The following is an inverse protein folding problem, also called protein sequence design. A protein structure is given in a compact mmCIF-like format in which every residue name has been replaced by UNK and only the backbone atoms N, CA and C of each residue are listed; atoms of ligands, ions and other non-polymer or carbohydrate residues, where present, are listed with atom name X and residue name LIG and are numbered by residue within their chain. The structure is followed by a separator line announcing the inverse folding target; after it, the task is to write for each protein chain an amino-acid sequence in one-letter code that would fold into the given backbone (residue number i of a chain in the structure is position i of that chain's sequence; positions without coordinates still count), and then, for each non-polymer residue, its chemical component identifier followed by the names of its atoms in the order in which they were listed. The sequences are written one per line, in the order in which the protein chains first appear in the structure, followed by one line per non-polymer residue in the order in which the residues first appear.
data_IF_907387411117
#
_entry.id   IF_907387411117
#
_cell.length_a   1.000
_cell.length_b   1.000
_cell.length_c   1.000
_cell.angle_alpha   90.00
_cell.angle_beta   90.00
_cell.angle_gamma   90.00
#
_symmetry.space_group_name_H-M   'P 1'
#
loop_
_entity.id
_entity.type
_entity.pdbx_description
1 polymer ?
#
# COMPACT_ATOMS: atom_id res chain seq x y z
N UNK A 1 -39.76 6.93 4.03
CA UNK A 1 -39.42 7.21 5.30
C UNK A 1 -38.32 8.22 5.71
N UNK A 2 -38.25 8.80 6.60
CA UNK A 2 -37.52 9.71 6.78
C UNK A 2 -36.04 9.51 7.74
N UNK A 3 -35.57 9.80 7.34
CA UNK A 3 -34.01 9.49 7.91
C UNK A 3 -34.08 10.78 8.93
N UNK A 4 -33.11 10.76 10.05
CA UNK A 4 -32.80 12.32 11.41
C UNK A 4 -31.39 12.76 10.90
N UNK A 5 -31.33 13.85 10.51
CA UNK A 5 -30.43 14.83 10.57
C UNK A 5 -29.14 14.35 11.83
N UNK A 6 -27.80 14.26 11.59
CA UNK A 6 -27.08 14.05 12.67
C UNK A 6 -26.35 15.23 12.75
N UNK A 7 -26.33 16.03 13.70
CA UNK A 7 -25.78 17.45 13.94
C UNK A 7 -24.21 17.11 14.34
N UNK A 8 -22.91 17.33 13.39
CA UNK A 8 -21.75 17.07 13.76
C UNK A 8 -21.33 17.95 14.74
N UNK A 9 -21.08 18.14 16.24
CA UNK A 9 -20.19 19.06 16.88
C UNK A 9 -19.05 19.17 16.89
N UNK A 10 -18.52 20.06 16.68
CA UNK A 10 -16.70 20.08 16.90
C UNK A 10 -16.71 20.25 18.42
N UNK A 11 -15.91 18.98 18.27
CA UNK A 11 -15.26 18.05 19.85
C UNK A 11 -13.67 18.41 19.30
N UNK A 12 -12.36 19.29 20.03
CA UNK A 12 -11.15 19.24 19.64
C UNK A 12 -11.25 18.06 21.27
N UNK A 13 -10.93 17.17 20.44
CA UNK A 13 -10.45 15.88 20.83
C UNK A 13 -8.76 15.71 21.50
N UNK A 14 -8.66 16.32 22.98
CA UNK A 14 -7.05 16.27 23.89
C UNK A 14 -7.35 14.80 24.13
N UNK A 15 -6.86 14.14 23.03
CA UNK A 15 -5.97 12.53 23.84
C UNK A 15 -5.58 12.68 24.79
N UNK A 16 -5.45 12.39 25.68
CA UNK A 16 -4.72 11.84 27.01
C UNK A 16 -4.43 10.25 26.64
N UNK A 17 -3.10 10.01 26.88
CA UNK A 17 -2.57 8.94 25.80
C UNK A 17 -2.87 8.43 27.47
N UNK A 18 -3.93 7.87 28.23
CA UNK A 18 -3.37 6.13 28.99
C UNK A 18 -3.02 4.85 28.53
N UNK A 19 -1.80 4.98 28.59
CA UNK A 19 -1.51 3.64 28.39
C UNK A 19 -1.63 2.57 29.28
N UNK A 20 -3.01 1.62 28.37
CA UNK A 20 -3.01 0.74 28.26
C UNK A 20 -1.77 -0.41 28.28
N UNK A 21 -1.44 -0.82 30.00
CA UNK A 21 -0.62 -1.51 30.05
C UNK A 21 -1.44 -3.05 30.11
N UNK A 22 -1.43 -3.37 28.55
CA UNK A 22 -1.41 -4.83 28.46
C UNK A 22 -0.14 -5.61 27.95
N UNK A 23 0.13 -6.78 29.54
CA UNK A 23 1.39 -7.11 29.43
C UNK A 23 1.81 -7.43 28.08
N UNK A 24 2.89 -6.93 27.74
CA UNK A 24 3.47 -6.64 26.90
C UNK A 24 5.09 -7.74 27.12
N UNK A 25 5.16 -8.74 26.79
CA UNK A 25 6.21 -9.30 26.39
C UNK A 25 7.45 -8.49 26.26
N UNK A 26 8.77 -8.45 27.28
CA UNK A 26 9.54 -7.34 26.36
C UNK A 26 10.32 -8.00 25.26
N UNK A 27 10.86 -7.23 24.52
CA UNK A 27 12.00 -7.60 23.84
C UNK A 27 13.07 -8.48 23.64
N UNK A 28 13.14 -9.12 25.33
CA UNK A 28 13.94 -10.26 25.73
C UNK A 28 13.38 -11.43 25.77
N UNK A 29 11.50 -11.23 26.41
CA UNK A 29 10.72 -12.49 26.17
C UNK A 29 10.71 -12.76 25.06
N UNK A 30 10.75 -12.64 24.19
CA UNK A 30 10.77 -12.59 22.57
C UNK A 30 11.54 -13.00 21.94
N UNK A 31 12.44 -12.81 22.46
CA UNK A 31 14.01 -13.26 22.28
C UNK A 31 14.16 -15.25 22.14
N UNK A 32 13.49 -15.19 23.59
CA UNK A 32 13.93 -16.86 24.39
C UNK A 32 12.96 -17.64 23.41
N UNK A 33 11.93 -17.38 23.23
CA UNK A 33 10.72 -18.08 21.91
C UNK A 33 10.71 -18.14 20.46
N UNK A 34 12.23 -17.77 20.15
CA UNK A 34 12.65 -17.94 18.87
C UNK A 34 13.68 -18.78 18.64
N UNK A 35 14.06 -19.69 17.59
CA UNK A 35 15.24 -19.97 17.25
C UNK A 35 15.54 -19.55 15.85
N UNK A 36 16.56 -19.44 15.24
CA UNK A 36 17.39 -18.90 14.07
C UNK A 36 18.32 -19.70 13.85
N UNK A 37 18.06 -20.08 12.30
CA UNK A 37 19.15 -20.90 11.87
C UNK A 37 19.64 -20.62 10.67
N UNK A 38 20.90 -19.99 10.08
CA UNK A 38 20.97 -20.00 8.75
C UNK A 38 21.58 -20.75 7.97
N UNK A 39 21.19 -21.23 6.63
CA UNK A 39 22.26 -21.94 5.50
C UNK A 39 23.36 -21.14 5.27
N UNK A 40 24.27 -22.57 4.55
CA UNK A 40 25.89 -21.96 4.38
C UNK A 40 25.46 -20.81 3.11
N UNK A 41 24.34 -20.27 2.76
CA UNK A 41 24.17 -19.35 1.75
C UNK A 41 23.48 -18.04 2.35
N UNK A 42 23.34 -18.27 4.10
CA UNK A 42 22.50 -17.23 4.84
C UNK A 42 21.26 -17.11 5.16
N UNK A 43 20.77 -18.18 3.90
CA UNK A 43 18.62 -17.78 4.48
C UNK A 43 18.07 -18.05 5.90
N UNK A 44 17.61 -17.42 6.51
CA UNK A 44 17.46 -18.10 7.66
C UNK A 44 15.89 -18.83 7.50
N UNK A 45 15.92 -19.55 8.69
CA UNK A 45 15.04 -20.87 8.64
C UNK A 45 14.55 -20.29 10.34
N UNK A 46 13.53 -19.63 10.58
CA UNK A 46 13.04 -19.12 12.14
C UNK A 46 12.01 -20.14 12.65
N UNK A 47 12.07 -20.98 13.79
CA UNK A 47 11.13 -21.12 14.88
C UNK A 47 10.44 -20.44 15.86
N UNK A 48 9.45 -20.86 15.56
CA UNK A 48 9.22 -19.63 16.79
C UNK A 48 7.47 -20.23 17.67
N UNK A 49 7.60 -19.84 18.94
CA UNK A 49 6.99 -20.21 20.04
C UNK A 49 5.06 -19.84 19.35
N UNK A 50 4.88 -18.79 18.71
CA UNK A 50 3.57 -18.11 18.15
C UNK A 50 4.09 -16.87 17.41
N UNK A 51 2.97 -16.19 16.60
CA UNK A 51 3.44 -15.47 15.52
C UNK A 51 3.98 -13.86 15.89
N UNK A 52 3.88 -13.41 17.16
CA UNK A 52 4.54 -11.78 17.39
C UNK A 52 6.19 -12.52 17.82
N UNK A 53 6.53 -13.84 18.03
CA UNK A 53 7.87 -14.25 18.26
C UNK A 53 8.38 -14.37 16.46
N UNK A 54 7.94 -14.84 15.92
CA UNK A 54 7.96 -14.96 13.98
C UNK A 54 8.16 -14.09 13.70
N UNK A 55 7.35 -12.70 13.81
CA UNK A 55 7.83 -11.49 13.42
C UNK A 55 8.79 -10.84 14.54
N UNK A 56 9.18 -10.73 15.29
CA UNK A 56 10.49 -10.38 15.95
C UNK A 56 11.63 -11.26 15.35
N UNK A 57 11.30 -12.16 15.35
CA UNK A 57 12.82 -12.75 14.30
C UNK A 57 13.22 -11.92 13.23
N UNK A 58 11.92 -12.15 12.26
CA UNK A 58 12.02 -11.92 10.63
C UNK A 58 12.51 -10.20 11.01
N UNK A 59 11.82 -9.60 11.74
CA UNK A 59 12.36 -8.23 11.58
C UNK A 59 13.83 -7.89 12.47
N UNK A 60 14.14 -8.79 13.20
CA UNK A 60 15.60 -8.70 13.94
C UNK A 60 16.58 -9.14 12.46
N UNK A 61 15.87 -10.21 11.68
CA UNK A 61 17.31 -10.72 10.71
C UNK A 61 16.87 -9.65 9.76
N UNK A 62 16.24 -8.97 9.52
CA UNK A 62 15.79 -8.07 7.87
C UNK A 62 17.00 -7.02 8.01
N UNK A 63 16.73 -6.59 9.77
CA UNK A 63 17.80 -5.09 9.89
C UNK A 63 18.76 -5.50 9.97
N UNK A 64 19.45 -6.54 10.61
CA UNK A 64 20.99 -7.33 10.41
C UNK A 64 21.12 -7.48 9.17
N UNK A 65 20.10 -7.82 8.21
CA UNK A 65 20.53 -7.87 6.78
C UNK A 65 20.69 -7.05 5.67
N UNK A 66 20.09 -5.85 6.06
CA UNK A 66 19.20 -4.68 5.62
C UNK A 66 19.56 -3.73 5.42
N UNK A 67 19.65 -3.18 6.99
CA UNK A 67 20.14 -1.92 7.82
C UNK A 67 19.15 -1.09 7.85
N UNK A 68 19.80 -0.10 6.85
CA UNK A 68 19.28 1.66 6.73
C UNK A 68 17.68 1.41 6.24
N UNK A 69 18.32 -0.19 5.09
CA UNK A 69 16.80 0.30 3.81
C UNK A 69 15.59 -0.32 4.48
N UNK A 70 15.66 -1.27 5.78
CA UNK A 70 14.45 -1.52 6.44
C UNK A 70 13.68 -0.13 7.40
N UNK A 71 14.65 0.73 7.66
CA UNK A 71 14.46 1.51 8.75
C UNK A 71 14.25 2.63 8.20
N UNK A 72 14.76 3.28 6.52
CA UNK A 72 14.21 4.06 6.16
C UNK A 72 12.87 3.99 5.58
N UNK A 73 12.70 2.70 5.32
CA UNK A 73 11.29 2.21 4.38
C UNK A 73 9.82 2.38 5.49
N UNK A 74 10.63 2.80 7.03
CA UNK A 74 9.45 3.12 8.50
C UNK A 74 9.61 4.81 8.50
N UNK A 75 10.75 4.74 8.61
CA UNK A 75 10.62 6.38 8.52
C UNK A 75 9.44 7.11 7.42
N UNK A 76 9.87 6.96 6.27
CA UNK A 76 8.91 7.46 5.20
C UNK A 76 7.86 6.77 5.48
N UNK A 77 6.99 5.77 5.98
CA UNK A 77 6.00 5.20 6.00
C UNK A 77 4.76 6.38 7.24
N UNK A 78 6.10 6.18 8.39
CA UNK A 78 5.63 7.64 9.16
C UNK A 78 5.20 9.14 8.52
N UNK A 79 5.98 9.57 7.78
CA UNK A 79 6.17 10.24 6.95
C UNK A 79 6.59 11.59 7.62
N UNK A 80 7.73 11.15 7.81
CA UNK A 80 8.62 11.79 8.81
C UNK A 80 10.45 11.77 8.11
N UNK A 81 10.18 11.74 7.04
CA UNK A 81 11.56 11.55 5.99
C UNK A 81 12.52 12.91 5.93
N UNK A 82 11.30 13.73 5.50
CA UNK A 82 11.84 15.27 5.72
C UNK A 82 12.31 16.08 6.66
N UNK A 83 11.66 15.60 7.89
CA UNK A 83 12.27 16.02 9.77
C UNK A 83 13.92 15.45 9.60
N UNK A 84 14.46 14.54 9.22
CA UNK A 84 15.63 13.84 9.25
C UNK A 84 16.46 14.22 8.31
N UNK A 85 16.47 14.42 7.46
CA UNK A 85 16.94 14.33 5.93
C UNK A 85 17.09 16.47 5.03
N UNK A 86 17.82 16.60 5.10
CA UNK A 86 18.40 18.06 4.15
C UNK A 86 17.93 17.61 2.93
N UNK A 87 16.94 18.32 1.98
CA UNK A 87 16.73 18.46 1.02
C UNK A 87 17.21 19.31 0.16
N UNK A 88 17.55 19.41 -1.12
CA UNK A 88 18.14 20.76 -1.91
C UNK A 88 16.59 21.52 -2.05
N UNK A 89 16.40 22.83 -2.19
CA UNK A 89 15.43 23.25 -1.91
C UNK A 89 14.66 23.22 -3.37
N UNK A 90 14.90 22.80 -4.43
CA UNK A 90 14.17 22.47 -5.70
C UNK A 90 13.61 20.66 -5.39
N UNK A 91 14.16 20.36 -4.50
CA UNK A 91 12.89 18.95 -4.17
C UNK A 91 12.46 19.32 -2.86
N UNK A 92 12.52 19.83 -1.61
CA UNK A 92 12.22 20.42 -0.46
C UNK A 92 10.72 19.71 -0.53
N UNK A 93 9.61 20.86 -1.47
CA UNK A 93 8.70 20.54 -1.95
C UNK A 93 8.02 19.12 -1.77
N UNK A 94 8.49 18.53 -3.05
CA UNK A 94 8.21 16.96 -3.33
C UNK A 94 8.23 16.33 -2.07
N UNK A 95 9.62 16.26 -0.99
CA UNK A 95 9.76 15.52 -0.10
C UNK A 95 8.59 15.45 1.01
N UNK A 96 8.48 16.63 0.88
CA UNK A 96 7.20 17.23 2.16
C UNK A 96 5.81 17.03 1.90
N UNK A 97 5.62 16.89 0.22
CA UNK A 97 4.10 16.26 -0.38
C UNK A 97 3.94 15.17 -0.49
N UNK A 98 5.16 13.63 0.12
CA UNK A 98 5.15 12.65 -0.24
C UNK A 98 5.50 12.18 1.76
N UNK A 99 6.20 13.02 2.29
CA UNK A 99 5.58 12.92 3.62
C UNK A 99 4.20 13.28 3.88
N UNK A 100 3.83 13.95 3.63
CA UNK A 100 2.04 14.72 3.84
C UNK A 100 1.36 13.64 3.26
N UNK A 101 1.55 12.41 2.06
CA UNK A 101 0.84 11.77 1.54
C UNK A 101 1.10 10.05 2.52
N UNK A 102 2.15 10.15 3.22
CA UNK A 102 2.66 9.07 4.11
C UNK A 102 1.37 9.61 4.84
N UNK A 103 1.88 10.26 6.21
CA UNK A 103 0.54 10.66 7.06
C UNK A 103 -0.63 10.33 7.18
N UNK A 104 -1.14 10.69 5.77
CA UNK A 104 -2.59 10.09 5.75
C UNK A 104 -2.90 8.53 5.63
N UNK A 105 -1.84 7.82 5.01
CA UNK A 105 -1.77 6.71 4.93
C UNK A 105 -1.34 5.98 6.18
N UNK A 106 -0.37 6.51 7.31
CA UNK A 106 -0.20 6.09 8.50
C UNK A 106 -1.46 6.67 9.90
N UNK A 107 -2.19 7.75 9.41
CA UNK A 107 -3.87 7.70 9.88
C UNK A 107 -4.60 6.42 9.53
N UNK A 108 -4.59 6.32 8.44
CA UNK A 108 -5.40 5.01 7.85
C UNK A 108 -4.94 3.48 8.39
N UNK A 109 -3.42 3.38 8.62
CA UNK A 109 -3.15 2.23 9.74
C UNK A 109 -3.44 2.25 10.58
N UNK A 110 -3.40 3.68 11.25
CA UNK A 110 -4.17 3.45 12.86
C UNK A 110 -5.79 3.09 13.26
N UNK A 111 -6.50 3.54 11.93
CA UNK A 111 -7.59 3.97 12.00
C UNK A 111 -7.99 1.99 12.27
N UNK A 112 -7.33 1.51 10.90
CA UNK A 112 -7.77 0.01 10.58
C UNK A 112 -7.28 -1.10 11.17
N UNK A 113 -6.05 -0.33 12.29
CA UNK A 113 -5.09 -1.81 12.47
C UNK A 113 -5.93 -2.88 13.61
N UNK A 114 -7.13 -2.17 14.22
CA UNK A 114 -7.40 -3.29 15.20
C UNK A 114 -8.58 -3.80 14.79
N UNK A 115 -8.90 -3.67 13.25
CA UNK A 115 -9.98 -4.33 12.34
C UNK A 115 -9.38 -6.11 11.54
N UNK A 116 -7.77 -5.81 12.24
CA UNK A 116 -6.93 -7.32 11.68
C UNK A 116 -7.60 -8.18 12.31
N UNK A 117 -7.27 -9.12 11.78
CA UNK A 117 -7.15 -10.49 12.79
C UNK A 117 -6.04 -10.32 13.89
N UNK A 118 -5.91 -11.31 14.84
CA UNK A 118 -5.30 -11.35 16.09
C UNK A 118 -3.74 -11.73 15.62
N UNK A 119 -3.57 -13.04 14.87
CA UNK A 119 -2.42 -13.17 14.20
C UNK A 119 -1.51 -12.29 13.47
N UNK A 120 -2.77 -10.98 12.73
CA UNK A 120 -2.12 -10.52 11.80
C UNK A 120 -1.61 -8.90 12.36
N UNK A 121 -1.96 -8.96 13.35
CA UNK A 121 -1.61 -7.91 14.76
C UNK A 121 -0.12 -8.34 15.39
N UNK A 122 -0.48 -9.53 15.78
CA UNK A 122 1.09 -9.74 16.67
C UNK A 122 2.07 -10.24 15.54
N UNK A 123 2.10 -10.33 14.36
CA UNK A 123 3.11 -10.86 13.75
C UNK A 123 3.76 -8.75 13.01
N UNK A 124 3.14 -8.58 13.12
CA UNK A 124 3.12 -7.01 12.62
C UNK A 124 3.73 -6.65 14.09
N UNK A 125 3.40 -6.33 15.05
CA UNK A 125 3.91 -6.05 16.28
C UNK A 125 5.30 -6.36 16.65
N UNK A 126 5.55 -8.23 16.32
CA UNK A 126 6.84 -8.49 16.72
C UNK A 126 7.95 -8.29 15.68
N UNK A 127 7.42 -7.69 14.56
CA UNK A 127 8.13 -7.49 13.13
C UNK A 127 9.02 -6.39 13.76
N UNK A 128 8.19 -5.11 14.16
CA UNK A 128 8.60 -3.83 15.00
C UNK A 128 9.71 -4.13 15.91
N UNK A 129 9.20 -4.91 16.95
CA UNK A 129 10.15 -5.43 18.41
C UNK A 129 11.59 -5.68 17.89
N UNK A 130 11.41 -6.69 16.58
CA UNK A 130 12.63 -7.13 16.60
C UNK A 130 13.40 -6.36 15.91
N UNK A 131 13.02 -5.22 14.80
CA UNK A 131 13.66 -4.18 14.29
C UNK A 131 14.53 -3.57 15.64
N UNK A 132 13.56 -2.89 16.40
CA UNK A 132 13.59 -1.80 17.43
C UNK A 132 14.78 -2.54 18.25
N UNK A 133 14.80 -3.84 18.79
CA UNK A 133 15.92 -4.56 19.57
C UNK A 133 17.07 -4.92 18.39
N UNK A 134 16.95 -4.96 17.92
CA UNK A 134 18.68 -4.69 16.31
C UNK A 134 19.13 -3.37 16.35
N UNK A 135 18.33 -2.51 16.07
CA UNK A 135 18.45 -0.94 16.56
C UNK A 135 19.45 -0.74 17.85
N UNK A 136 18.97 -1.16 18.85
CA UNK A 136 19.37 -0.99 20.25
C UNK A 136 20.48 -1.77 20.23
N UNK A 137 20.73 -3.12 20.24
CA UNK A 137 22.05 -3.61 20.09
C UNK A 137 23.37 -3.08 19.51
N UNK A 138 22.83 -2.65 18.03
CA UNK A 138 23.63 -2.30 17.20
C UNK A 138 23.72 -0.46 17.17
N UNK A 139 23.53 0.03 17.98
CA UNK A 139 23.05 1.40 17.96
C UNK A 139 23.97 2.39 17.33
N UNK A 140 25.67 1.97 16.76
CA UNK A 140 26.57 2.56 16.48
C UNK A 140 26.47 2.39 15.13
N UNK A 141 25.67 1.35 14.49
CA UNK A 141 25.15 1.33 12.83
C UNK A 141 23.97 2.14 12.33
N UNK A 142 23.42 3.02 13.49
CA UNK A 142 22.08 3.97 12.85
C UNK A 142 23.13 5.38 12.78
N UNK A 143 22.18 6.17 12.72
CA UNK A 143 22.48 7.74 12.98
C UNK A 143 21.56 8.11 14.41
N UNK A 144 22.43 9.44 14.63
CA UNK A 144 22.27 9.88 16.45
C UNK A 144 20.38 9.69 16.63
N UNK A 145 19.93 10.60 15.22
CA UNK A 145 18.41 10.89 15.52
C UNK A 145 17.12 9.58 15.49
N UNK A 146 18.13 8.59 14.97
CA UNK A 146 17.03 7.21 14.51
C UNK A 146 16.89 6.81 15.99
N UNK A 147 15.11 6.44 16.50
CA UNK A 147 14.98 5.68 17.86
C UNK A 147 14.49 4.51 17.45
N UNK A 148 14.93 3.52 18.50
CA UNK A 148 14.05 2.24 18.21
C UNK A 148 12.87 2.56 18.91
N UNK A 149 11.84 3.13 18.19
CA UNK A 149 10.30 3.04 18.67
C UNK A 149 9.27 2.67 17.59
N UNK A 150 9.58 1.82 16.80
CA UNK A 150 8.44 1.19 15.60
C UNK A 150 7.45 0.78 16.23
N UNK A 151 6.71 0.54 15.62
CA UNK A 151 5.17 -0.16 16.16
C UNK A 151 4.54 -0.89 15.07
N UNK A 152 3.52 -2.19 15.42
CA UNK A 152 2.86 -3.13 14.67
C UNK A 152 2.33 -1.80 13.27
N UNK A 153 2.04 0.01 13.48
CA UNK A 153 1.36 0.73 12.85
C UNK A 153 2.29 0.85 12.17
N UNK A 154 3.46 1.31 12.32
CA UNK A 154 4.96 1.41 11.00
C UNK A 154 5.06 0.93 9.92
N UNK A 155 4.39 -0.45 10.77
CA UNK A 155 4.39 -1.65 9.34
C UNK A 155 3.85 -2.17 8.48
N UNK A 156 2.51 -1.83 8.83
CA UNK A 156 1.31 -1.55 8.65
C UNK A 156 1.14 -0.73 7.82
N UNK A 157 1.37 0.65 7.87
CA UNK A 157 1.12 1.98 7.25
C UNK A 157 2.03 1.43 5.72
N UNK A 158 3.16 0.78 6.22
CA UNK A 158 3.99 0.40 4.11
C UNK A 158 2.87 -0.44 3.78
N UNK A 159 1.76 -1.05 3.89
CA UNK A 159 0.64 -2.03 3.60
C UNK A 159 -0.82 -1.25 3.05
N UNK A 160 -0.67 -0.02 3.30
CA UNK A 160 -2.36 0.31 3.06
C UNK A 160 -1.88 0.85 1.56
N UNK A 161 -2.80 0.62 1.01
CA UNK A 161 -3.22 0.97 -0.41
C UNK A 161 -3.41 2.24 -0.89
N UNK A 162 -2.80 2.89 -1.69
CA UNK A 162 -2.63 4.13 -2.41
C UNK A 162 -3.12 4.30 -4.01
N UNK A 163 -4.18 5.51 -4.32
CA UNK A 163 -4.44 5.13 -5.72
C UNK A 163 -3.33 5.39 -6.78
N UNK A 164 -3.77 5.34 -8.13
CA UNK A 164 -2.78 4.92 -9.04
C UNK A 164 -1.93 6.52 -9.44
N UNK A 165 -1.23 6.60 -9.46
CA UNK A 165 -0.36 8.02 -9.64
C UNK A 165 0.20 8.29 -11.03
N UNK A 166 0.36 7.11 -11.91
CA UNK A 166 0.67 6.83 -12.47
C UNK A 166 -0.84 7.23 -14.06
N UNK A 167 -1.91 6.71 -13.36
CA UNK A 167 -3.27 7.40 -14.10
C UNK A 167 -3.06 8.87 -13.82
N UNK A 168 -3.08 9.65 -12.91
CA UNK A 168 -3.14 11.14 -12.55
C UNK A 168 -1.78 11.76 -13.26
N UNK A 169 -0.76 10.64 -13.40
CA UNK A 169 0.13 11.43 -14.43
C UNK A 169 0.15 11.52 -16.14
N UNK A 170 -0.86 10.65 -16.40
CA UNK A 170 -1.25 9.70 -17.75
C UNK A 170 -2.65 11.22 -18.26
N UNK A 171 -3.34 11.46 -17.04
CA UNK A 171 -4.12 12.75 -17.23
C UNK A 171 -4.20 14.24 -17.23
N UNK A 172 -3.00 14.19 -16.61
CA UNK A 172 -2.31 15.46 -16.23
C UNK A 172 -1.61 16.08 -17.45
N UNK A 173 -0.68 14.94 -17.95
CA UNK A 173 -0.12 15.35 -19.68
C UNK A 173 -1.11 15.39 -20.75
N UNK A 174 -1.78 14.74 -20.79
CA UNK A 174 -3.06 14.36 -21.62
C UNK A 174 -3.67 15.97 -21.62
N UNK A 175 -4.32 16.39 -20.17
CA UNK A 175 -5.09 17.87 -20.35
C UNK A 175 -4.07 18.85 -20.86
N UNK A 176 -2.92 18.85 -20.28
CA UNK A 176 -1.76 19.77 -20.62
C UNK A 176 -1.44 20.19 -22.29
N UNK A 177 -1.54 18.87 -23.02
CA UNK A 177 -1.58 18.65 -24.36
C UNK A 177 -2.92 19.08 -25.29
N UNK A 178 -4.04 19.11 -25.10
CA UNK A 178 -5.05 19.55 -25.30
C UNK A 178 -5.26 21.43 -25.29
N UNK A 179 -4.57 21.85 -23.97
CA UNK A 179 -4.38 23.29 -23.66
C UNK A 179 -3.05 23.87 -24.27
N UNK A 180 -2.27 22.91 -24.65
CA UNK A 180 -1.11 23.60 -25.90
C UNK A 180 -1.86 24.03 -27.36
N UNK A 181 -2.25 22.43 -27.64
CA UNK A 181 -3.32 22.47 -28.93
C UNK A 181 -4.08 23.81 -28.96
N UNK A 182 -5.24 24.10 -28.40
CA UNK A 182 -5.94 25.24 -28.05
C UNK A 182 -5.25 26.80 -28.47
N UNK A 183 -4.11 27.00 -27.17
CA UNK A 183 -3.05 28.27 -27.58
C UNK A 183 -2.26 28.59 -28.84
N UNK A 184 -2.21 27.15 -29.68
CA UNK A 184 -1.64 28.09 -30.80
C UNK A 184 -2.34 28.30 -32.10
N UNK A 185 -3.49 28.30 -31.58
CA UNK A 185 -4.50 29.34 -32.83
C UNK A 185 -4.72 30.86 -32.15
N UNK A 186 -4.52 31.28 -30.97
CA UNK A 186 -4.53 32.71 -29.90
C UNK A 186 -3.22 33.22 -29.20
N UNK A 187 -2.56 34.01 -30.02
CA UNK A 187 -1.68 34.89 -29.16
C UNK A 187 -1.22 34.29 -28.20
N UNK A 188 -0.05 34.70 -27.48
CA UNK A 188 0.93 34.58 -26.51
C UNK A 188 -0.04 35.79 -25.51
N UNK A 189 -1.07 35.54 -25.00
CA UNK A 189 -0.90 35.84 -23.65
C UNK A 189 -0.98 35.28 -22.38
N UNK A 190 0.35 35.24 -21.29
CA UNK A 190 0.58 34.56 -20.00
C UNK A 190 -0.67 34.45 -19.36
N UNK A 191 -1.14 32.97 -19.62
CA UNK A 191 -2.22 31.90 -18.81
C UNK A 191 -0.85 31.08 -18.24
N UNK A 192 -0.65 32.11 -17.16
CA UNK A 192 0.08 31.17 -16.26
C UNK A 192 -1.36 30.43 -15.62
N UNK A 193 -1.85 29.46 -16.18
CA UNK A 193 -2.74 28.28 -15.31
C UNK A 193 -2.53 28.66 -14.08
N UNK A 194 -3.62 29.18 -12.88
CA UNK A 194 -3.35 29.64 -11.61
C UNK A 194 -4.55 28.07 -11.01
N UNK A 195 -4.61 27.30 -12.26
CA UNK A 195 -5.23 26.14 -11.83
C UNK A 195 -4.32 25.43 -11.18
N UNK A 196 -4.45 25.18 -9.81
CA UNK A 196 -3.65 25.09 -8.88
C UNK A 196 -3.04 23.37 -8.52
N UNK A 197 -1.89 23.41 -8.71
CA UNK A 197 -1.77 21.80 -9.22
C UNK A 197 -1.59 21.32 -8.08
N UNK A 198 -2.05 20.42 -7.39
CA UNK A 198 -2.78 19.62 -5.98
C UNK A 198 -1.62 19.41 -5.80
N UNK A 199 -1.56 18.46 -4.32
CA UNK A 199 -0.31 17.85 -3.93
C UNK A 199 -0.37 16.59 -4.69
N UNK A 200 -1.59 15.76 -5.21
CA UNK A 200 -1.90 14.58 -5.45
C UNK A 200 -1.11 14.80 -7.20
N UNK A 201 -1.76 15.82 -7.62
CA UNK A 201 -1.03 16.37 -9.20
C UNK A 201 0.59 16.20 -9.03
N UNK A 202 0.90 17.05 -8.05
CA UNK A 202 2.61 16.92 -7.83
C UNK A 202 3.57 15.29 -7.39
N UNK A 203 2.66 15.01 -6.89
CA UNK A 203 2.94 13.82 -6.26
C UNK A 203 3.13 12.59 -8.22
N UNK A 204 2.16 12.68 -8.42
CA UNK A 204 2.11 12.14 -9.96
C UNK A 204 2.77 12.64 -10.68
N UNK A 205 3.40 13.49 -11.05
CA UNK A 205 4.53 14.05 -11.68
C UNK A 205 5.75 13.65 -11.87
N UNK A 206 5.83 12.64 -10.48
CA UNK A 206 6.97 12.08 -9.96
C UNK A 206 6.69 10.75 -9.58
N UNK A 207 5.91 10.21 -9.97
CA UNK A 207 5.66 8.69 -10.07
C UNK A 207 6.75 8.01 -11.29
N UNK A 208 7.57 7.02 -10.31
CA UNK A 208 8.57 6.12 -11.29
C UNK A 208 7.73 5.07 -12.05
N UNK A 209 8.34 4.90 -13.51
CA UNK A 209 8.38 4.06 -14.33
C UNK A 209 8.52 2.99 -13.83
N UNK A 210 7.65 1.75 -14.65
CA UNK A 210 8.53 0.31 -14.49
C UNK A 210 9.43 0.12 -15.21
N UNK A 211 10.58 -0.32 -15.07
CA UNK A 211 11.50 -0.94 -15.78
C UNK A 211 11.30 -1.56 -16.86
N UNK A 212 11.45 -1.39 -17.91
CA UNK A 212 11.46 -2.14 -19.15
C UNK A 212 11.28 -3.78 -19.10
N UNK A 213 12.40 -3.90 -18.39
CA UNK A 213 12.84 -5.44 -18.56
C UNK A 213 12.55 -5.88 -17.41
N UNK A 214 11.55 -5.69 -15.94
CA UNK A 214 10.77 -6.28 -15.34
C UNK A 214 9.69 -6.69 -15.43
N UNK A 215 9.92 -8.02 -15.19
CA UNK A 215 8.67 -9.37 -15.51
C UNK A 215 8.73 -10.67 -14.62
N UNK A 216 8.05 -11.61 -14.72
CA UNK A 216 8.13 -12.69 -13.98
C UNK A 216 7.53 -14.17 -15.11
N UNK A 217 7.92 -15.25 -14.56
CA UNK A 217 7.33 -16.57 -14.93
C UNK A 217 6.91 -17.43 -14.03
N UNK A 218 5.83 -18.03 -14.30
CA UNK A 218 5.35 -19.40 -13.04
C UNK A 218 4.41 -19.75 -14.32
N UNK A 219 4.64 -21.37 -13.93
CA UNK A 219 4.27 -22.79 -14.36
C UNK A 219 3.59 -23.41 -13.41
N UNK A 220 2.74 -24.17 -13.45
CA UNK A 220 2.11 -24.95 -12.45
C UNK A 220 2.02 -26.25 -13.11
N UNK A 221 2.54 -27.35 -13.45
CA UNK A 221 2.05 -28.88 -14.06
C UNK A 221 1.33 -29.75 -12.84
N UNK A 222 0.46 -30.28 -14.01
CA UNK A 222 -0.48 -30.89 -12.63
C UNK A 222 0.55 -32.68 -12.72
N UNK A 223 0.09 -33.61 -12.02
CA UNK A 223 0.97 -34.40 -11.58
C UNK A 223 0.59 -35.43 -12.62
N UNK A 224 -0.16 -35.89 -13.97
CA UNK A 224 -0.11 -36.44 -14.77
C UNK A 224 0.78 -35.63 -15.74
N UNK A 225 1.39 -34.76 -15.81
CA UNK A 225 2.46 -34.56 -16.97
C UNK A 225 3.68 -34.31 -16.30
N UNK A 226 3.76 -34.82 -15.05
CA UNK A 226 5.69 -35.22 -14.38
C UNK A 226 5.62 -37.04 -14.48
N UNK A 227 7.16 -36.81 -14.38
CA UNK A 227 7.74 -37.95 -14.38
C UNK A 227 7.30 -38.44 -12.74
N UNK A 228 7.36 -37.96 -11.46
CA UNK A 228 7.27 -38.27 -10.32
C UNK A 228 5.72 -38.15 -9.64
N UNK A 229 4.92 -37.77 -10.47
CA UNK A 229 3.73 -38.06 -10.28
C UNK A 229 2.85 -36.90 -9.35
N UNK A 230 3.78 -35.99 -9.06
CA UNK A 230 3.66 -34.79 -8.46
C UNK A 230 3.50 -33.76 -8.46
N UNK A 231 2.44 -32.72 -8.12
CA UNK A 231 2.46 -31.39 -9.12
C UNK A 231 3.92 -30.27 -9.22
N UNK A 232 3.99 -29.71 -9.59
CA UNK A 232 5.28 -28.91 -10.06
C UNK A 232 4.91 -27.10 -10.34
N UNK A 233 5.10 -26.52 -9.30
CA UNK A 233 5.45 -25.01 -9.36
C UNK A 233 6.58 -24.80 -9.65
N UNK A 234 7.00 -23.72 -10.62
CA UNK A 234 8.15 -23.26 -10.97
C UNK A 234 7.67 -21.48 -10.88
N UNK A 235 8.74 -21.02 -10.78
CA UNK A 235 8.83 -19.61 -10.10
C UNK A 235 10.39 -18.64 -10.56
N UNK A 236 9.73 -17.30 -11.59
CA UNK A 236 10.93 -17.19 -12.19
C UNK A 236 10.66 -15.76 -12.04
N UNK A 237 11.05 -15.02 -11.22
CA UNK A 237 10.88 -13.28 -11.22
C UNK A 237 12.38 -12.60 -11.99
N UNK A 238 11.94 -11.49 -12.71
CA UNK A 238 12.98 -11.02 -13.45
C UNK A 238 13.00 -9.75 -12.94
N UNK A 239 13.23 -9.34 -11.77
CA UNK A 239 13.63 -8.38 -11.22
C UNK A 239 14.86 -7.71 -10.67
N UNK A 240 15.23 -6.81 -10.31
CA UNK A 240 16.23 -5.57 -10.73
C UNK A 240 17.36 -6.66 -9.09
N UNK A 241 18.33 -6.44 -9.46
CA UNK A 241 19.14 -6.88 -8.06
C UNK A 241 18.96 -6.41 -6.48
N UNK A 242 18.63 -5.34 -6.45
CA UNK A 242 17.71 -4.73 -5.14
C UNK A 242 16.31 -4.79 -5.61
N UNK A 243 15.76 -5.53 -5.97
CA UNK A 243 14.15 -5.72 -6.02
C UNK A 243 13.54 -5.87 -4.56
N UNK A 244 13.97 -5.65 -3.32
CA UNK A 244 13.31 -5.80 -1.72
C UNK A 244 12.86 -6.66 -1.32
N UNK A 245 13.16 -8.23 -1.99
CA UNK A 245 12.56 -9.51 -1.50
C UNK A 245 13.58 -10.46 -0.90
N UNK A 246 13.57 -10.78 0.55
CA UNK A 246 14.09 -11.73 1.49
C UNK A 246 13.63 -13.06 1.73
N UNK A 247 14.53 -14.36 1.61
CA UNK A 247 14.29 -15.42 1.18
C UNK A 247 14.46 -15.86 2.65
N UNK A 248 13.20 -16.34 3.11
CA UNK A 248 13.16 -17.16 4.46
C UNK A 248 12.09 -18.63 4.66
N UNK A 249 12.59 -19.18 5.70
CA UNK A 249 11.47 -19.88 6.11
C UNK A 249 10.75 -19.16 7.50
N UNK A 250 9.75 -19.79 7.82
CA UNK A 250 9.24 -19.38 8.99
C UNK A 250 8.08 -20.00 9.33
N UNK A 251 8.92 -20.91 10.55
CA UNK A 251 8.24 -21.99 11.51
C UNK A 251 7.42 -21.41 12.91
N UNK A 252 5.92 -21.48 12.59
CA UNK A 252 5.05 -21.64 14.20
C UNK A 252 4.47 -23.17 14.52
N UNK A 253 4.54 -23.99 15.06
CA UNK A 253 4.61 -24.81 15.14
C UNK A 253 2.49 -25.31 15.54
N UNK A 254 2.17 -25.76 14.73
CA UNK A 254 0.74 -26.24 14.31
C UNK A 254 -0.13 -24.30 13.75
N UNK A 255 0.59 -23.65 13.65
CA UNK A 255 0.13 -22.41 12.95
C UNK A 255 0.41 -22.29 11.28
N UNK A 256 1.55 -21.88 11.71
CA UNK A 256 2.53 -21.69 10.23
C UNK A 256 3.86 -22.43 10.15
N UNK A 257 3.77 -23.10 8.23
CA UNK A 257 5.25 -23.39 7.91
C UNK A 257 5.47 -22.95 6.79
N UNK A 258 5.85 -21.85 6.82
CA UNK A 258 6.25 -21.31 4.87
C UNK A 258 7.15 -20.98 4.51
N UNK A 259 7.75 -21.33 3.44
CA UNK A 259 9.31 -20.85 3.15
C UNK A 259 8.65 -19.96 1.31
N UNK A 260 9.02 -18.65 1.56
CA UNK A 260 8.92 -17.68 0.34
C UNK A 260 10.07 -16.49 0.55
N UNK A 261 9.83 -15.62 -0.50
CA UNK A 261 10.51 -14.14 -0.64
C UNK A 261 9.37 -12.99 -0.18
N UNK A 262 9.59 -13.12 0.94
CA UNK A 262 9.39 -11.69 2.21
C UNK A 262 9.32 -10.37 0.98
N UNK A 263 8.88 -9.71 1.39
CA UNK A 263 9.36 -7.99 0.76
C UNK A 263 9.99 -7.83 2.27
N UNK A 264 11.03 -7.18 1.74
CA UNK A 264 11.84 -6.15 2.49
C UNK A 264 11.24 -5.33 3.22
N UNK A 265 11.09 -5.19 4.48
CA UNK A 265 10.81 -4.24 5.61
C UNK A 265 8.88 -4.75 6.06
N UNK A 266 8.79 -5.92 5.19
CA UNK A 266 7.61 -6.23 5.85
C UNK A 266 7.24 -7.82 5.80
N UNK A 267 6.81 -8.58 7.20
CA UNK A 267 6.78 -9.73 7.23
C UNK A 267 5.98 -10.85 6.45
N UNK A 268 4.66 -10.10 5.79
CA UNK A 268 4.14 -11.03 5.42
C UNK A 268 3.65 -11.33 3.42
N UNK A 269 4.24 -10.26 3.05
CA UNK A 269 3.73 -10.00 1.56
C UNK A 269 5.05 -10.36 0.95
N UNK A 270 4.87 -11.40 -0.04
CA UNK A 270 5.39 -12.45 -0.99
C UNK A 270 5.53 -12.40 -2.27
N UNK A 271 6.39 -12.68 -3.06
CA UNK A 271 5.96 -12.82 -4.48
C UNK A 271 5.62 -14.24 -5.02
N UNK A 272 6.00 -15.50 -3.73
CA UNK A 272 5.37 -16.40 -3.65
C UNK A 272 6.55 -17.39 -2.54
N UNK A 273 6.12 -18.55 -2.74
CA UNK A 273 6.71 -19.36 -1.89
C UNK A 273 5.63 -20.59 -1.68
N UNK A 274 5.95 -21.68 -0.06
CA UNK A 274 5.71 -22.69 -0.13
C UNK A 274 5.17 -22.89 1.44
N UNK A 275 3.91 -24.10 1.53
CA UNK A 275 3.74 -24.94 2.56
C UNK A 275 4.42 -26.06 2.38
N UNK A 276 4.02 -27.03 3.37
CA UNK A 276 3.99 -28.48 3.14
C UNK A 276 2.59 -29.00 2.46
N UNK A 277 1.73 -28.16 1.75
CA UNK A 277 0.76 -28.37 1.06
C UNK A 277 0.39 -27.95 -0.03
N UNK A 278 0.60 -26.66 -0.60
CA UNK A 278 1.09 -25.93 -1.52
C UNK A 278 1.90 -25.25 -1.93
N UNK A 279 1.88 -24.66 -3.12
CA UNK A 279 3.06 -23.13 -3.13
C UNK A 279 2.14 -22.69 -4.14
N UNK A 280 2.73 -21.16 -4.46
CA UNK A 280 1.95 -20.17 -5.16
C UNK A 280 3.01 -19.05 -5.39
N UNK A 281 2.63 -18.88 -6.70
CA UNK A 281 3.76 -17.73 -7.18
C UNK A 281 3.41 -16.11 -8.35
N UNK A 282 3.59 -14.85 -7.78
CA UNK A 282 3.08 -14.12 -8.36
C UNK A 282 3.30 -14.11 -9.80
N UNK A 283 3.28 -13.08 -10.74
CA UNK A 283 3.53 -12.57 -11.74
C UNK A 283 2.85 -11.26 -11.87
N UNK A 284 3.54 -10.32 -12.57
CA UNK A 284 2.91 -9.24 -13.02
C UNK A 284 1.86 -9.21 -13.86
N UNK A 285 0.62 -8.55 -13.59
CA UNK A 285 -0.10 -7.91 -14.81
C UNK A 285 -0.80 -6.50 -14.82
N UNK A 286 -1.46 -5.72 -15.32
CA UNK A 286 -1.86 -4.47 -15.24
C UNK A 286 -3.27 -4.23 -15.99
N UNK A 287 -4.08 -4.71 -14.55
CA UNK A 287 -5.34 -4.01 -14.36
C UNK A 287 -5.95 -2.78 -14.62
N UNK A 288 -6.70 -2.45 -15.13
CA UNK A 288 -7.56 -1.02 -15.33
C UNK A 288 -7.99 -1.15 -13.77
N UNK A 289 -7.68 -0.23 -12.52
CA UNK A 289 -8.29 -0.95 -11.37
C UNK A 289 -9.09 1.11 -10.61
N UNK A 290 -8.77 1.33 -11.83
CA UNK A 290 -9.42 3.12 -11.21
C UNK A 290 -10.35 3.63 -12.75
N UNK A 291 -10.72 4.72 -11.81
CA UNK A 291 -11.78 5.28 -12.98
C UNK A 291 -11.38 7.25 -13.08
N UNK A 292 -11.41 8.12 -13.83
CA UNK A 292 -10.99 9.41 -13.73
C UNK A 292 -12.25 10.01 -13.83
N UNK A 293 -13.15 10.51 -13.17
CA UNK A 293 -14.07 11.82 -13.42
C UNK A 293 -13.90 13.16 -12.55
N UNK A 294 -14.95 13.97 -13.44
CA UNK A 294 -15.09 14.99 -13.45
C UNK A 294 -16.31 15.78 -12.85
N UNK A 295 -16.48 16.77 -11.90
CA UNK A 295 -17.62 17.20 -11.43
C UNK A 295 -17.76 18.68 -11.78
N UNK A 296 -18.78 19.31 -11.90
CA UNK A 296 -19.18 20.67 -11.58
C UNK A 296 -18.56 21.10 -10.32
N UNK A 297 -18.23 22.26 -10.62
CA UNK A 297 -17.60 23.11 -9.45
C UNK A 297 -19.29 23.79 -8.99
N UNK A 298 -19.53 23.80 -7.71
CA UNK A 298 -20.65 24.59 -7.22
C UNK A 298 -20.43 26.15 -8.10
N UNK A 299 -21.43 27.32 -8.53
CA UNK A 299 -21.41 28.49 -8.77
C UNK A 299 -21.20 29.16 -7.80
N UNK A 300 -22.18 28.99 -6.56
CA UNK A 300 -22.10 29.95 -5.30
C UNK A 300 -21.17 29.59 -4.43
N UNK A 301 -20.68 28.62 -4.40
CA UNK A 301 -19.95 27.43 -3.21
C UNK A 301 -18.36 27.28 -3.47
N UNK A 302 -17.70 27.90 -3.82
CA UNK A 302 -16.24 27.31 -4.42
C UNK A 302 -15.54 26.36 -3.84
N UNK A 303 -15.77 25.64 -2.64
CA UNK A 303 -15.56 24.95 -1.75
C UNK A 303 -16.60 23.34 -2.08
N UNK A 304 -17.21 23.75 -3.21
CA UNK A 304 -18.58 22.10 -2.98
C UNK A 304 -18.47 22.16 -4.64
N UNK A 305 -18.97 20.81 -4.96
CA UNK A 305 -19.24 20.09 -6.27
C UNK A 305 -21.05 19.53 -6.04
N UNK A 306 -21.03 19.88 -7.64
CA UNK A 306 -22.84 19.64 -8.00
C UNK A 306 -22.81 17.95 -7.64
N UNK A 307 -23.82 17.36 -6.82
CA UNK A 307 -23.89 15.70 -6.98
C UNK A 307 -25.61 15.61 -6.34
N UNK A 308 -25.80 14.68 -7.12
CA UNK A 308 -27.67 14.36 -7.11
C UNK A 308 -28.25 15.41 -6.98
N UNK A 309 -27.89 16.91 -7.53
CA UNK A 309 -28.73 17.73 -7.54
C UNK A 309 -28.59 19.04 -6.51
N UNK A 310 -27.06 18.65 -5.79
CA UNK A 310 -27.12 19.37 -4.80
C UNK A 310 -25.45 19.51 -4.33
N UNK A 311 -25.59 20.66 -3.79
CA UNK A 311 -24.19 21.34 -3.09
C UNK A 311 -23.45 20.53 -2.52
N UNK A 312 -22.52 19.77 -2.58
CA UNK A 312 -21.83 18.85 -1.72
C UNK A 312 -20.30 19.86 -1.58
N UNK A 313 -20.34 19.59 0.03
CA UNK A 313 -19.02 19.99 0.37
C UNK A 313 -17.81 18.95 0.32
N UNK A 314 -16.15 19.98 -0.22
CA UNK A 314 -15.47 19.11 -0.46
C UNK A 314 -14.89 18.65 1.09
N UNK A 315 -14.58 17.28 1.38
CA UNK A 315 -13.47 17.24 2.80
C UNK A 315 -12.28 17.76 2.21
N UNK A 316 -11.64 18.62 3.23
CA UNK A 316 -10.84 19.36 3.38
C UNK A 316 -9.87 18.31 4.55
N UNK A 317 -8.84 17.99 4.01
CA UNK A 317 -7.56 17.20 4.99
C UNK A 317 -6.32 17.86 5.10
N UNK A 318 -6.18 18.55 6.48
CA UNK A 318 -4.57 19.46 6.45
C UNK A 318 -3.56 18.58 7.19
N UNK A 319 -2.55 18.49 6.61
CA UNK A 319 -1.52 17.79 7.30
C UNK A 319 -0.14 18.57 7.24
N UNK A 320 0.58 18.44 8.65
CA UNK A 320 1.81 19.54 9.41
C UNK A 320 2.28 18.20 9.10
N UNK A 321 3.89 18.71 8.09
CA UNK A 321 4.96 18.28 7.89
C UNK A 321 5.95 19.16 8.77
N UNK A 322 7.06 18.21 9.02
CA UNK A 322 8.40 19.14 9.76
C UNK A 322 9.35 18.56 8.78
N UNK A 323 10.08 19.10 8.53
CA UNK A 323 11.32 19.13 7.75
C UNK A 323 12.50 19.48 8.50
N UNK A 324 13.73 19.36 8.53
CA UNK A 324 15.26 19.87 8.42
C UNK A 324 15.44 21.22 7.42
N UNK A 325 15.92 22.18 8.17
CA UNK A 325 16.22 23.82 7.74
C UNK A 325 17.35 24.03 8.54
N UNK A 326 18.94 23.34 7.73
CA UNK A 326 20.25 23.58 8.49
C UNK A 326 19.90 22.93 9.74
N UNK A 327 20.61 23.46 10.72
CA UNK A 327 20.36 23.39 12.24
C UNK A 327 19.10 23.12 12.86
N UNK A 328 17.99 23.94 12.52
CA UNK A 328 16.53 23.94 12.66
C UNK A 328 15.57 22.86 12.26
N UNK A 329 14.20 23.13 12.19
CA UNK A 329 13.10 22.37 11.64
C UNK A 329 12.02 23.59 11.38
N UNK A 330 11.91 23.27 10.15
CA UNK A 330 10.86 24.00 9.97
C UNK A 330 9.24 23.44 9.91
N UNK A 331 8.57 23.82 9.75
CA UNK A 331 6.95 23.04 9.35
C UNK A 331 6.41 23.88 8.25
N UNK A 332 6.14 22.81 7.25
CA UNK A 332 4.67 23.59 6.22
C UNK A 332 3.55 22.29 6.40
N UNK A 333 2.43 23.19 6.16
CA UNK A 333 0.76 22.58 6.02
C UNK A 333 0.62 21.90 4.87
N UNK A 334 0.22 20.67 3.82
CA UNK A 334 -0.52 20.54 2.85
C UNK A 334 -1.82 19.83 3.22
N UNK A 335 -2.73 20.63 2.27
CA UNK A 335 -4.12 20.35 2.14
C UNK A 335 -4.41 19.79 1.04
N UNK A 336 -5.07 18.71 1.37
CA UNK A 336 -5.53 17.87 0.71
C UNK A 336 -7.75 17.90 0.26
N UNK A 337 -7.82 17.98 -0.90
CA UNK A 337 -9.36 18.09 -0.97
C UNK A 337 -10.06 16.24 -1.58
N UNK A 338 -10.99 16.35 -0.61
CA UNK A 338 -11.32 14.96 -1.03
C UNK A 338 -13.32 14.89 -1.24
N UNK A 339 -13.78 13.79 -2.33
CA UNK A 339 -14.52 13.47 -2.79
C UNK A 339 -15.13 12.07 -1.85
N UNK A 340 -16.46 11.81 -1.59
CA UNK A 340 -17.01 10.64 -1.19
C UNK A 340 -16.18 9.64 -2.47
N UNK A 341 -16.38 9.75 -3.44
CA UNK A 341 -15.25 8.89 -4.58
C UNK A 341 -14.09 8.72 -4.45
N UNK A 342 -13.09 9.80 -3.70
CA UNK A 342 -11.50 9.96 -3.81
C UNK A 342 -11.14 10.98 -3.64
N UNK A 343 -9.70 11.38 -3.98
CA UNK A 343 -8.91 12.25 -3.74
C UNK A 343 -9.19 12.89 -5.12
N UNK A 344 -9.49 14.99 -5.00
CA UNK A 344 -9.57 16.02 -5.82
C UNK A 344 -8.02 15.75 -6.68
N UNK A 345 -7.63 15.52 -7.38
CA UNK A 345 -6.33 15.86 -7.74
C UNK A 345 -6.16 16.93 -8.85
N UNK A 346 -7.09 17.34 -9.13
CA UNK A 346 -7.38 18.62 -10.27
C UNK A 346 -8.41 19.56 -10.30
N UNK A 347 -8.12 20.83 -10.17
CA UNK A 347 -9.10 22.12 -10.47
C UNK A 347 -8.75 22.79 -11.28
N UNK A 348 -9.98 23.10 -12.33
CA UNK A 348 -9.90 23.97 -13.58
C UNK A 348 -10.99 24.06 -14.56
N UNK A 349 -11.09 24.63 -15.04
CA UNK A 349 -12.62 24.86 -15.97
C UNK A 349 -13.97 25.01 -15.44
N UNK A 350 -14.52 25.51 -14.24
CA UNK A 350 -14.86 25.34 -13.38
C UNK A 350 -15.54 23.67 -13.01
N UNK A 351 -14.44 22.81 -13.27
CA UNK A 351 -14.65 21.26 -12.53
C UNK A 351 -13.67 21.34 -11.46
N UNK A 352 -13.91 20.04 -10.99
CA UNK A 352 -13.02 19.15 -10.22
C UNK A 352 -12.54 18.18 -10.69
N UNK A 353 -11.47 16.89 -10.71
CA UNK A 353 -11.18 16.02 -10.99
C UNK A 353 -10.81 14.77 -10.14
N UNK A 354 -11.49 14.09 -9.92
CA UNK A 354 -11.80 13.00 -8.79
C UNK A 354 -11.14 11.32 -9.65
N UNK A 355 -9.89 11.26 -9.08
CA UNK A 355 -9.53 9.71 -9.29
C UNK A 355 -9.88 9.13 -8.29
N UNK A 356 -10.73 7.38 -8.70
CA UNK A 356 -11.67 6.88 -7.84
C UNK A 356 -10.76 5.52 -7.72
N UNK A 357 -9.85 4.86 -6.98
CA UNK A 357 -9.09 3.89 -7.83
C UNK A 357 -9.89 2.53 -6.51
N UNK A 358 -9.53 1.08 -6.93
CA UNK A 358 -10.12 0.49 -6.16
C UNK A 358 -9.30 0.13 -4.62
N UNK A 359 -8.06 0.17 -5.10
CA UNK A 359 -7.01 0.03 -4.09
C UNK A 359 -6.92 1.34 -3.00
N UNK A 360 -7.38 2.03 -3.14
CA UNK A 360 -7.13 3.37 -2.07
C UNK A 360 -7.36 3.14 -0.68
N UNK A 361 -6.84 3.37 -0.11
CA UNK A 361 -7.11 2.83 2.10
C UNK A 361 -7.70 1.69 2.00
N UNK A 362 -6.62 0.40 1.09
CA UNK A 362 -7.52 -0.83 1.23
C UNK A 362 -5.98 -1.46 2.53
N UNK A 363 -6.18 -2.17 3.73
CA UNK A 363 -5.53 -2.37 4.53
C UNK A 363 -5.38 -3.52 4.87
N UNK A 364 -6.05 -4.79 3.98
CA UNK A 364 -6.09 -6.34 4.86
C UNK A 364 -5.19 -6.95 3.80
N UNK A 365 -4.00 -6.33 3.24
CA UNK A 365 -3.45 -7.15 2.43
C UNK A 365 -2.05 -8.04 3.05
N UNK A 366 -1.74 -7.51 3.97
CA UNK A 366 -1.30 -8.19 5.01
C UNK A 366 -1.66 -9.66 5.36
N UNK A 367 -3.14 -9.75 6.01
CA UNK A 367 -4.27 -10.73 5.99
C UNK A 367 -4.46 -11.41 4.93
N UNK A 368 -4.57 -11.01 3.99
CA UNK A 368 -4.80 -11.98 2.52
C UNK A 368 -3.61 -12.73 2.45
N UNK A 369 -2.09 -12.21 2.10
CA UNK A 369 -1.21 -13.06 2.26
C UNK A 369 -0.88 -14.12 3.75
N UNK A 370 -1.16 -13.64 5.08
CA UNK A 370 -0.92 -15.27 6.11
C UNK A 370 -2.00 -15.50 5.55
N UNK A 371 -3.66 -15.55 5.58
CA UNK A 371 -4.34 -16.66 5.02
C UNK A 371 -3.60 -17.45 3.69
N UNK A 372 -3.38 -16.75 2.66
CA UNK A 372 -2.83 -17.48 1.30
C UNK A 372 -1.17 -18.67 1.91
N UNK A 373 -0.54 -18.02 3.02
CA UNK A 373 0.42 -18.95 3.81
C UNK A 373 -0.28 -20.05 4.60
N UNK A 374 -1.04 -20.15 4.79
CA UNK A 374 -1.99 -20.97 6.10
C UNK A 374 -2.50 -21.49 5.35
N UNK A 375 -2.78 -21.74 4.07
CA UNK A 375 -3.80 -22.51 3.17
C UNK A 375 -3.04 -23.71 3.36
N UNK A 376 -4.23 -25.25 3.22
CA UNK A 376 -4.60 -26.09 3.33
C UNK A 376 -4.30 -26.84 1.64
N UNK A 377 -5.14 -26.32 1.38
CA UNK A 377 -5.71 -26.86 -0.29
C UNK A 377 -6.29 -25.62 -0.58
N UNK A 378 -6.57 -26.08 -1.90
CA UNK A 378 -7.52 -25.08 -3.05
C UNK A 378 -8.33 -24.40 -2.36
N UNK A 379 -9.19 -24.82 -2.01
CA UNK A 379 -10.08 -24.05 -1.30
C UNK A 379 -10.15 -22.90 -0.44
N UNK A 380 -9.15 -23.11 0.74
CA UNK A 380 -8.89 -22.31 1.36
C UNK A 380 -7.85 -21.11 0.94
N UNK A 381 -7.29 -21.48 -0.20
CA UNK A 381 -6.26 -20.72 -1.10
C UNK A 381 -7.35 -19.56 -1.11
N UNK A 382 -8.58 -20.17 -2.28
CA UNK A 382 -9.57 -19.25 -3.28
C UNK A 382 -10.30 -18.33 -1.74
N UNK A 383 -10.39 -18.68 -0.63
CA UNK A 383 -11.52 -18.24 0.40
C UNK A 383 -10.06 -17.20 0.42
N UNK A 384 -8.92 -17.34 0.87
CA UNK A 384 -7.80 -16.11 1.31
C UNK A 384 -7.95 -15.07 -0.12
N UNK A 385 -8.03 -15.59 -1.58
CA UNK A 385 -8.18 -14.65 -2.73
C UNK A 385 -9.36 -13.90 -2.41
N UNK A 386 -10.67 -14.48 -1.80
CA UNK A 386 -11.91 -13.45 -2.05
C UNK A 386 -11.47 -12.68 -1.01
N UNK A 387 -11.00 -12.18 -0.02
CA UNK A 387 -10.34 -11.17 0.51
C UNK A 387 -10.17 -9.58 -0.62
N UNK A 388 -9.36 -10.01 -1.71
CA UNK A 388 -9.24 -9.38 -3.04
C UNK A 388 -8.07 -7.94 -2.04
N UNK A 389 -7.36 -7.90 -1.63
CA UNK A 389 -6.84 -6.66 -1.21
C UNK A 389 -5.29 -6.70 -2.13
N UNK A 390 -4.88 -7.67 -2.66
CA UNK A 390 -3.90 -7.46 -3.79
C UNK A 390 -4.47 -7.03 -5.16
N UNK A 391 -4.44 -5.63 -5.33
CA UNK A 391 -4.46 -4.88 -6.30
C UNK A 391 -5.19 -5.83 -7.81
N UNK A 392 -3.34 -6.04 -7.87
CA UNK A 392 -2.98 -6.44 -9.10
C UNK A 392 -1.95 -8.02 -9.20
N UNK A 393 -1.91 -8.42 -9.72
CA UNK A 393 -1.20 -9.87 -10.04
C UNK A 393 -1.52 -10.60 -10.92
N UNK A 394 -0.94 -11.45 -11.46
CA UNK A 394 -1.43 -13.08 -11.69
C UNK A 394 -0.71 -14.12 -10.15
N UNK A 395 -1.99 -15.30 -10.16
CA UNK A 395 -1.08 -15.85 -9.11
C UNK A 395 -1.63 -17.58 -10.12
N UNK A 396 -0.35 -18.07 -9.94
CA UNK A 396 -0.11 -19.40 -10.21
C UNK A 396 0.12 -20.16 -8.92
N UNK A 397 -1.14 -21.63 -9.07
CA UNK A 397 -0.69 -22.31 -7.61
C UNK A 397 -0.54 -23.88 -7.98
N UNK A 398 -0.13 -24.62 -7.07
CA UNK A 398 -0.21 -26.34 -7.06
C UNK A 398 0.01 -26.66 -5.87
N UNK A 399 -0.95 -27.94 -5.58
CA UNK A 399 -0.46 -28.18 -4.52
C UNK A 399 -0.41 -29.52 -3.84
N UNK A 400 0.01 -30.75 -3.40
CA UNK A 400 -0.25 -31.88 -2.91
C UNK A 400 -1.16 -32.96 -3.57
N UNK A 401 -2.07 -32.26 -3.56
CA UNK A 401 -3.71 -33.10 -3.84
C UNK A 401 -3.51 -33.05 -5.77
N UNK A 402 -2.77 -32.69 -6.34
CA UNK A 402 -2.78 -32.45 -7.63
C UNK A 402 -2.99 -31.76 -8.47
N UNK A 403 -4.01 -30.47 -7.88
CA UNK A 403 -4.84 -29.30 -8.08
C UNK A 403 -3.60 -28.59 -8.82
N UNK A 404 -4.13 -27.92 -9.75
CA UNK A 404 -3.17 -26.60 -10.05
C UNK A 404 -4.09 -25.32 -10.21
N UNK A 405 -3.66 -24.40 -10.34
CA UNK A 405 -4.92 -23.16 -10.42
C UNK A 405 -4.40 -21.84 -10.90
N UNK A 406 -4.91 -21.02 -11.82
CA UNK A 406 -4.36 -20.30 -11.98
C UNK A 406 -5.54 -18.74 -11.98
N UNK A 407 -5.31 -17.48 -11.31
CA UNK A 407 -6.07 -16.70 -11.73
C UNK A 407 -5.67 -15.24 -12.07
N UNK A 408 -6.19 -14.55 -13.09
CA UNK A 408 -5.83 -13.38 -13.44
C UNK A 408 -6.49 -12.11 -12.31
N UNK A 409 -6.01 -12.11 -11.63
CA UNK A 409 -6.19 -11.58 -9.80
C UNK A 409 -6.08 -9.76 -10.11
N UNK A 410 -7.44 -8.77 -10.10
CA UNK A 410 -7.47 -7.69 -10.09
C UNK A 410 -8.62 -7.25 -9.50
N UNK A 411 -8.13 -5.76 -8.73
CA UNK A 411 -9.55 -4.70 -7.79
C UNK A 411 -10.39 -4.02 -9.29
N UNK A 412 -10.40 -4.86 -10.29
CA UNK A 412 -11.41 -4.18 -11.14
C UNK A 412 -12.44 -3.76 -10.99
N UNK A 413 -13.31 -2.04 -11.10
CA UNK A 413 -14.32 -1.73 -11.21
C UNK A 413 -15.59 -2.29 -11.56
N UNK A 414 -16.16 -2.67 -10.99
CA UNK A 414 -17.48 -2.53 -11.98
C UNK A 414 -17.89 -1.12 -12.84
N UNK A 415 -17.87 -0.92 -13.56
CA UNK A 415 -18.21 0.24 -14.07
C UNK A 415 -19.30 0.02 -14.27
N UNK A 416 -20.26 1.37 -14.25
CA UNK A 416 -21.93 1.83 -15.06
C UNK A 416 -22.17 2.02 -16.41
N UNK A 417 -20.76 2.43 -16.59
CA UNK A 417 -20.39 3.47 -18.00
C UNK A 417 -19.01 2.80 -18.30
N UNK A 418 -18.75 3.12 -19.98
CA UNK A 418 -17.30 2.20 -20.79
C UNK A 418 -16.19 3.09 -19.78
N UNK A 419 -15.52 2.56 -19.72
CA UNK A 419 -14.24 2.94 -19.09
C UNK A 419 -13.46 4.29 -20.17
N UNK A 420 -13.03 5.44 -19.33
CA UNK A 420 -12.72 6.64 -19.97
C UNK A 420 -10.89 6.36 -19.96
N UNK A 421 -9.99 5.43 -19.57
CA UNK A 421 -9.00 5.24 -19.16
C UNK A 421 -8.16 6.22 -18.98
N UNK A 422 -7.00 6.12 -18.65
CA UNK A 422 -6.00 6.93 -18.15
C UNK A 422 -6.23 8.81 -18.65
N UNK A 423 -6.81 8.66 -19.71
CA UNK A 423 -6.69 10.14 -20.68
C UNK A 423 -8.07 11.10 -20.15
N UNK A 424 -8.55 10.37 -20.40
CA UNK A 424 -10.23 11.26 -20.39
C UNK A 424 -10.85 10.75 -18.75
N UNK A 425 -11.61 12.28 -18.94
CA UNK A 425 -12.96 11.81 -17.28
C UNK A 425 -14.12 11.59 -17.61
N UNK A 426 -14.58 10.49 -17.22
CA UNK A 426 -16.16 10.68 -16.94
C UNK A 426 -16.97 11.77 -16.29
N UNK A 427 -17.68 12.32 -17.20
CA UNK A 427 -18.29 13.96 -16.75
C UNK A 427 -19.64 12.98 -15.79
N UNK A 428 -19.66 13.57 -14.41
CA UNK A 428 -20.71 12.81 -13.63
C UNK A 428 -21.20 14.22 -12.79
N UNK A 429 -22.62 13.81 -12.55
CA UNK A 429 -23.33 14.82 -11.36
C UNK A 429 -24.40 14.15 -11.00
N UNK A 430 -24.66 12.51 -10.96
CA UNK A 430 -25.17 12.08 -10.46
C UNK A 430 -24.50 10.63 -9.70
N UNK A 431 -24.39 9.66 -8.14
CA UNK A 431 -23.44 9.63 -7.43
C UNK A 431 -23.87 8.05 -8.15
N UNK A 432 -24.92 7.68 -8.76
CA UNK A 432 -25.26 5.99 -9.83
C UNK A 432 -24.49 5.91 -10.89
N UNK A 433 -23.56 7.35 -11.51
CA UNK A 433 -22.76 7.36 -12.67
C UNK A 433 -21.19 6.91 -12.29
N UNK A 434 -20.94 6.81 -11.19
CA UNK A 434 -19.45 6.60 -10.44
C UNK A 434 -19.55 5.39 -9.87
N UNK A 435 -18.69 4.05 -10.57
CA UNK A 435 -18.86 2.84 -9.84
C UNK A 435 -18.75 2.55 -8.40
N UNK A 436 -19.28 1.53 -7.68
CA UNK A 436 -19.98 1.56 -6.12
C UNK A 436 -19.35 -0.12 -5.93
N UNK A 437 -18.68 -1.04 -6.74
CA UNK A 437 -18.13 -2.32 -6.21
C UNK A 437 -17.18 -2.60 -7.15
N UNK A 438 -16.30 -3.38 -6.90
CA UNK A 438 -15.14 -4.20 -7.81
C UNK A 438 -15.84 -5.73 -7.98
N UNK A 439 -15.80 -5.65 -9.59
CA UNK A 439 -15.64 -7.31 -9.88
C UNK A 439 -15.16 -8.86 -8.76
N UNK A 440 -16.24 -9.56 -8.36
CA UNK A 440 -15.93 -10.44 -6.80
C UNK A 440 -14.87 -11.23 -7.95
N UNK A 441 -13.90 -11.88 -6.90
CA UNK A 441 -13.10 -12.65 -7.26
C UNK A 441 -13.58 -13.69 -8.24
N UNK A 442 -14.68 -14.48 -7.76
CA UNK A 442 -15.37 -15.69 -8.17
C UNK A 442 -15.00 -15.81 -9.96
N UNK A 443 -15.81 -14.16 -10.39
CA UNK A 443 -15.88 -13.52 -11.66
C UNK A 443 -14.48 -13.26 -12.22
N UNK A 444 -13.56 -13.44 -11.64
CA UNK A 444 -12.57 -12.43 -12.48
C UNK A 444 -11.16 -14.26 -13.37
N UNK A 445 -10.74 -14.15 -14.25
CA UNK A 445 -10.60 -15.17 -15.00
C UNK A 445 -9.62 -16.07 -14.91
N UNK A 446 -10.12 -16.94 -14.32
CA UNK A 446 -9.34 -18.84 -13.85
C UNK A 446 -9.20 -19.57 -14.70
#
# INVERSE_FOLDING_TARGET
MKLPPHYFGLLGLLFGFESLNLGSATAQDLADQVTIRRTAYGVPHIKADNMKAAGYALGYVQVEDYGRSVVDGMVRARGDWSQFHEMPPQERSLSIDRDASSKLRYARALETFSLLRKETQDILIGFAAGMNRYIEVHRSEFPAWLKSDFTGYDVHAVDIGSHNAGAVQAFMRSLQSQTAAVGSTNNRIGMQSNGGNTVWARLANHAETPHPDEGSNAFALAPSRTKSGSAILLRNPHLAWNAGYYEAQLEVPGVLNFYGDFRIGGPLITIGGYNKRLGFSTTNNDPDSDEIYSFQVSPTLPDHFLLDGASVPLEKKRVIVKFKNGEGTGEETREFLYTPFGPVFHRGDGKIYVIRDAGDGEYRLAEQFLMMMKARNLAEYKEAMRIQAKTSSNFTYADADGNIFYVWNAMTPNLPHLSGGDTAAIAASRSDQVWQKIIPFDSLPQ
#
